data_IF_302923617579
#
_entry.id   IF_302923617579
#
_cell.length_a   1.000
_cell.length_b   1.000
_cell.length_c   1.000
_cell.angle_alpha   90.00
_cell.angle_beta   90.00
_cell.angle_gamma   90.00
#
_symmetry.space_group_name_H-M   'P 1'
#
loop_
_entity.id
_entity.type
_entity.pdbx_description
1 polymer ?
#
# COMPACT_ATOMS: atom_id res chain seq x y z
N UNK A 1 -5.00 -21.15 35.37
CA UNK A 1 -4.44 -20.40 34.91
C UNK A 1 -5.30 -20.67 33.54
N UNK A 2 -5.92 -19.94 33.42
CA UNK A 2 -7.13 -19.60 32.34
C UNK A 2 -5.82 -18.53 30.58
N UNK A 3 -5.35 -19.08 29.66
CA UNK A 3 -5.74 -18.77 28.30
C UNK A 3 -6.68 -17.76 27.98
N UNK A 4 -6.77 -16.68 28.03
CA UNK A 4 -8.06 -15.99 27.41
C UNK A 4 -6.73 -15.44 26.12
N UNK A 5 -7.19 -16.75 24.94
CA UNK A 5 -7.17 -16.15 23.23
C UNK A 5 -7.80 -14.52 23.34
N UNK A 6 -7.59 -13.49 23.33
CA UNK A 6 -8.12 -12.45 22.71
C UNK A 6 -8.13 -12.35 21.51
N UNK A 7 -9.14 -13.15 20.91
CA UNK A 7 -9.31 -13.45 19.21
C UNK A 7 -9.76 -11.51 19.26
N UNK A 8 -9.00 -10.47 18.75
CA UNK A 8 -9.07 -9.52 18.35
C UNK A 8 -10.28 -9.54 17.36
N UNK A 9 -11.12 -8.47 17.67
CA UNK A 9 -12.43 -8.34 16.85
C UNK A 9 -11.70 -7.94 14.93
N UNK A 10 -11.90 -8.71 14.04
CA UNK A 10 -11.33 -8.88 12.43
C UNK A 10 -12.24 -7.53 12.36
N UNK A 11 -11.80 -6.50 12.92
CA UNK A 11 -11.75 -5.15 12.14
C UNK A 11 -11.69 -5.51 10.49
N UNK A 12 -12.31 -5.03 9.15
CA UNK A 12 -12.18 -4.74 7.98
C UNK A 12 -10.40 -4.02 8.02
N UNK A 13 -9.46 -4.35 7.96
CA UNK A 13 -8.32 -3.77 7.76
C UNK A 13 -8.39 -3.12 6.35
N UNK A 14 -8.36 -1.65 6.25
CA UNK A 14 -8.02 -0.85 5.06
C UNK A 14 -6.64 -0.67 4.65
N UNK A 15 -6.49 -1.33 3.38
CA UNK A 15 -4.74 -1.46 3.27
C UNK A 15 -4.72 -0.03 2.65
N UNK A 16 -5.69 0.41 2.01
CA UNK A 16 -5.94 1.57 0.61
C UNK A 16 -5.41 2.97 1.44
N UNK A 17 -4.88 3.53 1.20
CA UNK A 17 -4.95 5.39 1.77
C UNK A 17 -5.37 6.37 0.55
N UNK A 18 -5.94 6.90 0.45
CA UNK A 18 -6.16 7.83 -0.38
C UNK A 18 -5.23 9.28 -0.29
N UNK A 19 -4.88 10.03 -0.74
CA UNK A 19 -4.44 11.36 -1.03
C UNK A 19 -4.27 12.11 -1.87
N UNK A 20 -3.76 13.30 -1.77
CA UNK A 20 -4.52 14.17 -3.17
C UNK A 20 -2.87 14.35 -4.36
N UNK A 21 -1.95 13.98 -2.90
CA UNK A 21 -0.24 13.99 -3.68
C UNK A 21 0.47 12.96 -2.72
N UNK A 22 1.31 12.03 -3.66
CA UNK A 22 2.03 11.22 -3.17
C UNK A 22 3.80 12.10 -2.75
N UNK A 23 3.67 12.06 -1.28
CA UNK A 23 5.41 12.73 -0.98
C UNK A 23 5.78 11.63 -0.05
N UNK A 24 6.61 12.31 0.69
CA UNK A 24 7.18 11.39 1.89
C UNK A 24 6.17 11.73 2.97
N UNK A 25 5.64 12.87 3.32
CA UNK A 25 4.54 13.01 4.77
C UNK A 25 3.72 11.91 4.61
N UNK A 26 2.83 11.89 3.34
CA UNK A 26 1.78 10.78 3.21
C UNK A 26 2.42 9.26 2.94
N UNK A 27 3.31 8.88 2.58
CA UNK A 27 4.29 7.76 2.62
C UNK A 27 4.45 7.40 4.19
N UNK A 28 4.90 8.15 4.89
CA UNK A 28 5.20 7.86 6.61
C UNK A 28 3.82 7.70 6.99
N UNK A 29 3.09 8.87 6.94
CA UNK A 29 1.85 8.40 7.45
C UNK A 29 1.22 7.04 6.96
N UNK A 30 1.22 6.46 5.95
CA UNK A 30 0.96 5.16 5.68
C UNK A 30 1.74 3.96 6.19
N UNK A 31 2.77 4.25 6.38
CA UNK A 31 3.62 3.41 7.47
C UNK A 31 3.38 3.33 8.29
N UNK A 32 3.30 4.53 9.28
CA UNK A 32 2.71 4.22 10.34
C UNK A 32 1.60 4.15 11.20
N UNK A 33 0.37 3.99 10.11
CA UNK A 33 -0.67 2.93 9.95
C UNK A 33 -0.33 1.50 9.87
N UNK A 34 0.78 1.12 9.26
CA UNK A 34 0.57 -0.08 8.93
C UNK A 34 1.20 -0.98 9.68
N UNK A 35 2.56 -0.06 10.58
CA UNK A 35 2.91 -0.43 11.80
C UNK A 35 2.35 -0.46 12.95
N UNK A 36 1.49 0.36 12.98
CA UNK A 36 0.48 0.06 13.97
C UNK A 36 -0.73 -1.14 14.37
N UNK A 37 -0.89 -1.85 12.87
CA UNK A 37 -2.00 -2.74 12.55
C UNK A 37 -0.82 -3.91 12.97
N UNK A 38 0.11 -3.64 12.22
CA UNK A 38 1.07 -5.68 12.13
C UNK A 38 2.39 -5.32 13.13
N UNK A 39 2.81 -4.37 13.92
CA UNK A 39 4.28 -4.40 15.09
C UNK A 39 5.31 -4.51 14.22
N UNK A 40 6.06 -5.16 12.96
CA UNK A 40 6.91 -5.19 12.40
C UNK A 40 6.16 -5.26 10.46
N UNK A 41 6.89 -4.58 9.86
CA UNK A 41 6.38 -4.47 8.50
C UNK A 41 7.97 -4.68 7.62
N UNK A 42 8.00 -5.21 6.35
CA UNK A 42 8.65 -4.90 5.36
C UNK A 42 8.14 -4.65 4.06
N UNK A 43 8.54 -3.24 4.01
CA UNK A 43 7.51 -2.69 2.26
C UNK A 43 8.60 -2.47 1.28
N UNK A 44 7.72 -3.59 0.31
CA UNK A 44 8.33 -3.73 -1.52
C UNK A 44 7.81 -2.18 -2.10
N UNK A 45 8.62 -1.61 -2.69
CA UNK A 45 8.54 -0.57 -3.01
C UNK A 45 9.42 0.29 -4.20
N UNK A 46 8.99 0.64 -5.03
CA UNK A 46 9.54 1.15 -6.34
C UNK A 46 10.89 2.24 -5.51
N UNK A 47 11.21 2.57 -6.67
CA UNK A 47 12.61 3.51 -6.18
C UNK A 47 12.15 5.09 -6.14
N UNK A 48 11.13 5.13 -5.95
CA UNK A 48 10.71 6.92 -6.36
C UNK A 48 11.31 7.81 -5.16
N UNK A 49 11.47 9.19 -5.54
CA UNK A 49 12.26 9.66 -4.44
C UNK A 49 11.65 9.61 -3.00
N UNK A 50 10.31 10.15 -2.80
CA UNK A 50 10.06 9.93 -1.64
C UNK A 50 9.86 8.86 -1.14
N UNK A 51 10.21 7.87 -1.36
CA UNK A 51 10.51 6.47 -0.61
C UNK A 51 12.25 6.07 -0.51
N UNK A 52 13.04 6.25 -1.44
CA UNK A 52 14.27 6.09 -1.15
C UNK A 52 15.53 6.96 -1.07
N UNK A 53 14.70 8.46 -1.79
CA UNK A 53 16.14 9.18 -1.30
C UNK A 53 15.53 10.56 -0.09
N UNK A 54 14.29 10.63 0.30
CA UNK A 54 13.88 11.30 1.23
C UNK A 54 14.68 10.99 2.51
N UNK A 55 15.54 12.28 3.14
CA UNK A 55 16.28 11.89 4.16
C UNK A 55 15.36 11.92 5.47
N UNK A 56 13.72 12.41 5.17
CA UNK A 56 12.68 12.50 6.35
C UNK A 56 12.59 10.72 6.51
N UNK A 57 12.35 10.15 5.63
CA UNK A 57 11.81 8.69 5.86
C UNK A 57 12.66 7.84 6.21
N UNK A 58 13.99 8.27 5.75
CA UNK A 58 15.22 7.56 6.45
C UNK A 58 15.69 8.04 7.83
N UNK A 59 15.04 8.76 8.14
CA UNK A 59 15.22 9.22 9.59
C UNK A 59 14.24 8.55 10.50
N UNK A 60 12.66 8.73 9.85
CA UNK A 60 11.73 8.04 10.28
C UNK A 60 11.98 5.86 10.37
N UNK A 61 12.33 5.89 9.50
CA UNK A 61 12.74 4.09 9.17
C UNK A 61 13.95 4.00 10.57
N UNK A 62 15.01 4.66 10.67
CA UNK A 62 15.56 4.53 11.60
C UNK A 62 15.15 4.62 13.04
N UNK A 63 14.28 5.49 13.26
CA UNK A 63 13.67 6.04 14.91
C UNK A 63 13.01 4.48 15.13
N UNK A 64 12.40 3.62 13.97
CA UNK A 64 12.07 2.22 14.36
C UNK A 64 12.36 1.31 14.66
N UNK A 65 14.15 1.30 14.60
CA UNK A 65 14.68 0.11 14.96
C UNK A 65 14.58 -1.25 14.30
N UNK A 66 14.58 -1.05 13.23
CA UNK A 66 14.38 -2.20 12.23
C UNK A 66 12.45 -3.02 12.58
N UNK A 67 11.60 -2.43 13.03
CA UNK A 67 10.38 -2.58 12.94
C UNK A 67 9.72 -2.26 11.50
N UNK A 68 10.37 -1.38 10.70
CA UNK A 68 10.33 -1.06 9.19
C UNK A 68 11.46 -1.40 8.39
N UNK A 69 10.77 -2.32 7.10
CA UNK A 69 12.72 -2.16 6.41
C UNK A 69 11.75 -1.82 4.79
N UNK A 70 12.39 -0.66 4.06
CA UNK A 70 12.06 -0.15 3.02
C UNK A 70 13.14 -1.35 2.33
N UNK A 71 12.55 -2.43 1.16
CA UNK A 71 13.16 -2.66 -0.05
C UNK A 71 12.88 -2.37 -1.25
N UNK A 72 13.86 -1.36 -1.58
CA UNK A 72 13.32 -1.31 -2.80
C UNK A 72 13.70 -2.11 -4.21
N UNK A 73 13.06 -1.84 -5.06
CA UNK A 73 12.78 -3.08 -6.26
C UNK A 73 14.15 -2.29 -7.26
N UNK A 74 14.55 -3.20 -7.78
CA UNK A 74 15.75 -2.76 -8.71
C UNK A 74 14.93 -2.04 -10.00
N UNK A 75 15.92 -1.06 -10.26
CA UNK A 75 15.53 -0.01 -11.12
C UNK A 75 14.85 -0.31 -12.51
N UNK A 76 13.40 -0.13 -13.01
CA UNK A 76 13.04 -0.69 -14.77
C UNK A 76 12.50 -1.85 -14.74
N UNK A 77 12.53 -2.28 -13.38
CA UNK A 77 12.03 -4.01 -13.38
C UNK A 77 10.98 -3.62 -12.68
N UNK A 78 9.39 -3.49 -13.49
CA UNK A 78 8.25 -3.27 -12.85
C UNK A 78 7.53 -4.98 -12.70
N UNK A 79 8.08 -5.93 -13.43
CA UNK A 79 7.49 -7.32 -13.68
C UNK A 79 8.07 -7.78 -12.03
N UNK A 80 8.76 -7.09 -11.18
CA UNK A 80 8.98 -8.28 -9.75
C UNK A 80 8.64 -7.42 -8.83
N UNK A 81 7.52 -6.31 -9.16
CA UNK A 81 6.35 -6.03 -8.52
C UNK A 81 4.87 -6.38 -8.44
N UNK A 82 4.98 -7.49 -7.33
CA UNK A 82 3.52 -7.89 -7.05
C UNK A 82 2.24 -7.52 -7.79
N UNK A 83 2.30 -5.65 -7.42
CA UNK A 83 1.37 -4.86 -7.95
C UNK A 83 0.93 -4.57 -8.85
N UNK A 84 1.77 -4.83 -10.02
CA UNK A 84 1.97 -4.90 -12.12
C UNK A 84 1.30 -5.64 -12.28
N UNK A 85 0.93 -6.80 -12.15
CA UNK A 85 0.05 -8.09 -12.06
C UNK A 85 -1.55 -7.70 -11.71
N UNK A 86 -2.21 -7.01 -10.44
CA UNK A 86 -2.96 -6.16 -9.91
C UNK A 86 -3.49 -5.44 -10.69
N UNK A 87 -2.63 -4.21 -11.43
CA UNK A 87 -3.18 -3.49 -11.99
C UNK A 87 -3.28 -3.56 -13.30
N UNK A 88 -2.58 -4.82 -14.45
CA UNK A 88 -3.00 -5.05 -15.38
C UNK A 88 -4.21 -5.56 -15.87
N UNK A 89 -4.56 -6.22 -14.55
CA UNK A 89 -5.89 -6.85 -14.65
C UNK A 89 -6.92 -5.96 -14.71
N UNK A 90 -6.96 -4.99 -13.48
CA UNK A 90 -7.52 -3.46 -13.41
C UNK A 90 -7.52 -2.93 -14.59
N UNK A 91 -6.67 -2.81 -15.02
CA UNK A 91 -6.49 -1.85 -16.47
C UNK A 91 -7.40 -2.48 -17.61
N UNK A 92 -7.42 -3.99 -17.36
CA UNK A 92 -7.94 -4.86 -18.51
C UNK A 92 -9.51 -4.61 -18.60
N UNK A 93 -10.02 -4.49 -17.55
CA UNK A 93 -11.68 -3.97 -16.71
C UNK A 93 -12.19 -2.98 -16.75
N UNK A 94 -11.16 -1.85 -16.85
CA UNK A 94 -11.45 -0.30 -17.29
C UNK A 94 -10.99 0.03 -18.68
N UNK A 95 -10.47 -0.29 -19.37
CA UNK A 95 -10.01 -0.26 -20.94
C UNK A 95 -11.28 -0.21 -21.68
N UNK A 96 -11.66 -0.85 -21.69
CA UNK A 96 -12.83 -0.73 -22.69
C UNK A 96 -14.28 -0.91 -22.44
N UNK A 97 -14.68 0.80 -21.47
CA UNK A 97 -15.93 0.74 -20.46
C UNK A 97 -15.77 2.53 -20.90
N UNK A 98 -16.60 2.94 -21.53
CA UNK A 98 -16.76 4.37 -21.49
C UNK A 98 -17.44 5.12 -19.94
N UNK A 99 -16.69 5.50 -19.26
CA UNK A 99 -17.17 6.12 -18.41
C UNK A 99 -17.54 7.80 -17.92
N UNK A 100 -19.11 8.10 -17.93
CA UNK A 100 -19.86 9.46 -18.14
C UNK A 100 -18.63 10.27 -17.22
N UNK A 101 -18.18 10.06 -15.67
CA UNK A 101 -17.37 10.80 -14.42
C UNK A 101 -16.40 9.44 -14.21
N UNK A 102 -15.57 10.67 -12.91
CA UNK A 102 -15.01 9.96 -12.66
C UNK A 102 -15.63 9.37 -11.39
N UNK A 103 -16.31 9.44 -10.73
CA UNK A 103 -17.08 8.56 -9.69
C UNK A 103 -17.30 7.30 -10.10
N UNK A 104 -17.79 7.01 -11.40
CA UNK A 104 -18.61 5.66 -12.03
C UNK A 104 -16.80 5.31 -12.39
N UNK A 105 -15.83 5.80 -12.62
CA UNK A 105 -14.35 5.31 -12.72
C UNK A 105 -14.03 4.50 -11.19
N UNK A 106 -14.28 5.06 -10.09
CA UNK A 106 -13.76 4.86 -8.90
C UNK A 106 -14.57 3.32 -7.91
N UNK A 107 -15.85 3.81 -8.99
CA UNK A 107 -16.65 2.80 -8.31
C UNK A 107 -15.94 1.32 -8.73
N UNK A 108 -15.92 1.10 -10.72
CA UNK A 108 -15.94 0.33 -11.17
C UNK A 108 -14.52 -0.74 -10.32
N UNK A 109 -12.92 0.40 -10.11
CA UNK A 109 -12.00 -0.01 -9.59
C UNK A 109 -12.11 -0.60 -8.27
N UNK A 110 -13.20 -0.20 -7.43
CA UNK A 110 -13.37 -0.82 -6.35
C UNK A 110 -13.61 -2.42 -6.52
N UNK A 111 -14.92 -2.28 -7.45
CA UNK A 111 -15.56 -3.84 -7.65
C UNK A 111 -14.71 -4.99 -8.02
N UNK A 112 -13.74 -4.57 -8.95
CA UNK A 112 -12.62 -5.53 -9.19
C UNK A 112 -11.67 -5.57 -7.94
N UNK A 113 -11.55 -5.07 -6.74
CA UNK A 113 -10.92 -5.68 -6.13
C UNK A 113 -12.01 -6.90 -5.04
N UNK A 114 -13.09 -6.95 -5.14
CA UNK A 114 -13.91 -8.01 -4.10
C UNK A 114 -14.31 -9.17 -4.81
N UNK A 115 -13.71 -9.17 -6.57
CA UNK A 115 -14.61 -10.16 -6.77
C UNK A 115 -12.90 -11.40 -6.96
N UNK A 116 -11.81 -11.20 -6.49
CA UNK A 116 -10.91 -11.89 -6.03
C UNK A 116 -10.62 -12.05 -4.88
N UNK A 117 -11.90 -12.56 -4.03
CA UNK A 117 -11.55 -13.06 -2.38
C UNK A 117 -12.46 -14.10 -2.62
#
# INVERSE_FOLDING_TARGET
MTWLLSCRPCLKINYCRIADWINEDNFIRFTKYLLRLHGKVVLIVDRATHHVKSNKVKMFVKKCKGNIIIWPIPKRLPELSSMEQGWKSSRENITYRLFENQKKIRLCSKETHNKRI
#
